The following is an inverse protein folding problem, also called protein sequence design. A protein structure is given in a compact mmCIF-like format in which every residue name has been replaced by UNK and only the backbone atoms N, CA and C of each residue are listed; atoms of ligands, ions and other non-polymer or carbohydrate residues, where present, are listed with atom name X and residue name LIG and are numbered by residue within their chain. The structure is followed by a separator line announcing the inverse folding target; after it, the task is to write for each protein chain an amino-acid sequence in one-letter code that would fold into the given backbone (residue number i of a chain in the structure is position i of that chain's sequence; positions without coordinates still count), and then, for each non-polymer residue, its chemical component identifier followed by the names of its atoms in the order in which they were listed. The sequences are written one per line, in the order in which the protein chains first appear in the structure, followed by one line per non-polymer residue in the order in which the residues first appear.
data_IF_749464861752
#
_entry.id   IF_749464861752
#
_cell.length_a   1.000
_cell.length_b   1.000
_cell.length_c   1.000
_cell.angle_alpha   90.00
_cell.angle_beta   90.00
_cell.angle_gamma   90.00
#
_symmetry.space_group_name_H-M   'P 1'
#
loop_
_entity.id
_entity.type
_entity.pdbx_description
1 polymer ?
#
# COMPACT_ATOMS: atom_id res chain seq x y z
N UNK A 1 17.96 -2.16 -19.82
CA UNK A 1 17.29 -2.28 -18.93
C UNK A 1 15.81 -2.40 -19.61
N UNK A 2 14.49 -3.26 -19.50
CA UNK A 2 13.57 -2.94 -19.57
C UNK A 2 12.75 -1.95 -18.83
N UNK A 3 11.32 -1.45 -19.72
CA UNK A 3 10.88 -0.10 -18.67
C UNK A 3 10.53 -0.33 -17.71
N UNK A 4 10.08 -1.93 -17.29
CA UNK A 4 9.70 -2.49 -16.22
C UNK A 4 10.84 -2.19 -14.75
N UNK A 5 11.60 -2.87 -15.64
CA UNK A 5 12.75 -2.80 -14.26
C UNK A 5 13.13 -0.95 -13.79
N UNK A 6 13.24 -0.41 -14.93
CA UNK A 6 13.28 0.95 -14.24
C UNK A 6 12.63 1.56 -13.70
N UNK A 7 11.08 1.26 -13.50
CA UNK A 7 9.62 1.53 -12.62
C UNK A 7 10.05 0.47 -11.51
N UNK A 8 10.47 0.06 -11.29
CA UNK A 8 10.62 -1.06 -10.22
C UNK A 8 11.89 -0.21 -9.09
N UNK A 9 13.15 0.13 -10.00
CA UNK A 9 14.10 1.00 -9.33
C UNK A 9 13.82 1.94 -9.02
N UNK A 10 12.62 2.33 -9.80
CA UNK A 10 12.35 3.80 -9.13
C UNK A 10 11.40 3.87 -8.12
N UNK A 11 10.64 3.15 -8.15
CA UNK A 11 10.00 2.95 -6.48
C UNK A 11 10.62 2.18 -5.41
N UNK A 12 12.17 1.22 -5.49
CA UNK A 12 12.65 1.00 -4.60
C UNK A 12 13.29 2.43 -4.11
N UNK A 13 14.04 3.51 -4.41
CA UNK A 13 14.40 5.03 -4.60
C UNK A 13 13.12 5.32 -3.65
N UNK A 14 12.31 5.66 -4.42
CA UNK A 14 11.42 6.05 -3.86
C UNK A 14 10.49 5.54 -2.16
N UNK A 15 10.82 4.31 -2.05
CA UNK A 15 10.44 3.96 -0.50
C UNK A 15 11.65 4.29 0.22
N UNK A 16 13.24 4.28 -0.33
CA UNK A 16 14.12 4.31 0.79
C UNK A 16 14.23 6.31 0.87
N UNK A 17 14.18 6.97 0.08
CA UNK A 17 14.28 8.52 0.23
C UNK A 17 12.86 9.07 0.16
N UNK A 18 12.09 8.54 0.49
CA UNK A 18 9.89 9.46 -0.08
C UNK A 18 10.30 10.25 -0.58
N UNK A 19 8.59 10.71 -1.10
CA UNK A 19 8.48 11.58 -2.15
C UNK A 19 8.68 13.28 -1.62
N UNK A 20 9.53 13.97 -2.31
CA UNK A 20 9.92 14.95 -1.63
C UNK A 20 10.67 16.33 -2.63
N UNK A 21 10.11 17.87 -2.57
CA UNK A 21 10.91 18.60 -3.41
C UNK A 21 11.81 17.70 -4.06
N UNK A 22 12.87 18.25 -3.98
CA UNK A 22 13.84 17.63 -4.11
C UNK A 22 14.23 16.27 -4.98
N UNK A 23 13.24 15.33 -5.06
CA UNK A 23 13.18 14.35 -5.45
C UNK A 23 12.93 14.57 -7.59
N UNK A 24 14.24 14.56 -8.62
CA UNK A 24 14.28 14.81 -9.50
C UNK A 24 14.10 13.52 -10.30
N UNK A 25 14.08 13.49 -11.98
CA UNK A 25 14.53 13.24 -12.83
C UNK A 25 16.24 12.84 -12.73
N UNK A 26 16.67 13.78 -12.75
CA UNK A 26 18.03 13.57 -12.54
C UNK A 26 18.81 12.84 -11.53
N UNK A 27 17.60 13.02 -10.30
CA UNK A 27 18.36 12.19 -9.07
C UNK A 27 17.43 10.97 -8.95
N UNK A 28 16.95 10.45 -9.61
CA UNK A 28 15.83 9.25 -9.92
C UNK A 28 16.91 8.16 -11.47
N UNK A 29 17.31 9.12 -11.59
CA UNK A 29 18.54 8.60 -13.09
C UNK A 29 19.53 8.38 -12.56
N UNK A 30 20.29 8.95 -11.59
CA UNK A 30 21.33 8.56 -10.75
C UNK A 30 21.26 7.70 -10.07
N UNK A 31 20.19 7.68 -8.82
CA UNK A 31 20.36 6.50 -7.97
C UNK A 31 19.49 5.07 -8.56
N UNK A 32 19.13 4.90 -10.02
CA UNK A 32 19.15 3.77 -10.40
C UNK A 32 20.10 3.62 -11.16
N UNK A 33 20.93 3.96 -11.45
CA UNK A 33 22.28 4.27 -12.50
C UNK A 33 21.78 3.62 -14.30
N UNK A 34 20.82 4.97 -14.43
CA UNK A 34 20.21 4.92 -15.83
C UNK A 34 20.71 6.30 -16.61
N UNK A 35 20.78 6.02 -17.81
CA UNK A 35 21.18 7.19 -18.31
C UNK A 35 19.87 8.23 -18.53
N UNK A 36 20.03 9.38 -17.85
CA UNK A 36 19.04 10.64 -17.79
C UNK A 36 18.79 10.57 -19.18
N UNK A 37 19.56 10.80 -20.19
CA UNK A 37 19.22 10.98 -21.75
C UNK A 37 17.90 9.70 -22.38
N UNK A 38 18.32 8.61 -21.66
CA UNK A 38 17.34 7.56 -21.93
C UNK A 38 16.39 7.21 -21.17
N UNK A 39 16.34 7.63 -19.92
CA UNK A 39 14.99 7.74 -19.00
C UNK A 39 14.04 8.70 -19.43
N UNK A 40 14.22 10.16 -19.99
CA UNK A 40 13.98 11.47 -20.77
C UNK A 40 12.89 10.90 -22.32
N UNK A 41 13.89 9.82 -22.46
CA UNK A 41 12.62 9.11 -23.70
C UNK A 41 11.26 8.70 -23.18
N UNK A 42 11.56 7.97 -21.96
CA UNK A 42 10.04 7.19 -22.14
C UNK A 42 9.83 7.90 -21.25
N UNK A 43 10.21 8.64 -20.21
CA UNK A 43 9.15 9.75 -19.07
C UNK A 43 10.07 10.76 -19.34
N UNK A 44 9.22 12.07 -19.81
CA UNK A 44 9.98 13.84 -20.15
C UNK A 44 10.30 14.10 -19.17
N UNK A 45 9.71 14.24 -17.89
CA UNK A 45 9.51 14.72 -16.87
C UNK A 45 9.73 13.63 -15.34
N UNK A 46 9.67 14.26 -14.32
CA UNK A 46 9.90 13.54 -13.21
C UNK A 46 8.07 13.27 -12.81
N UNK A 47 7.36 13.72 -13.40
CA UNK A 47 5.59 13.81 -12.50
C UNK A 47 4.97 12.39 -13.51
N UNK A 48 6.00 12.43 -15.22
CA UNK A 48 5.62 11.18 -15.98
C UNK A 48 5.90 9.71 -15.17
N UNK A 49 7.50 10.46 -14.95
CA UNK A 49 7.93 8.85 -14.55
C UNK A 49 7.40 8.69 -12.98
N UNK A 50 6.75 9.09 -12.38
CA UNK A 50 5.79 9.11 -11.16
C UNK A 50 4.61 8.42 -11.25
N UNK A 51 3.77 8.91 -11.81
CA UNK A 51 2.41 8.43 -12.62
C UNK A 51 2.66 6.97 -12.36
N UNK A 52 3.49 6.62 -13.92
CA UNK A 52 3.79 5.33 -14.31
C UNK A 52 4.23 4.07 -12.88
N UNK A 53 5.21 4.85 -12.22
CA UNK A 53 5.70 4.23 -11.17
C UNK A 53 4.96 3.78 -10.25
N UNK A 54 3.33 4.73 -9.65
CA UNK A 54 2.60 4.44 -8.72
C UNK A 54 1.43 3.71 -9.63
N UNK A 55 1.50 3.86 -10.76
CA UNK A 55 0.41 2.84 -11.16
C UNK A 55 0.83 1.73 -11.46
N UNK A 56 2.08 1.47 -11.78
CA UNK A 56 2.71 0.30 -11.50
C UNK A 56 2.60 -0.61 -10.52
N UNK A 57 3.03 0.40 -9.37
CA UNK A 57 2.90 -0.41 -8.10
C UNK A 57 1.26 -0.65 -7.72
N UNK A 58 0.35 0.13 -7.81
CA UNK A 58 -1.02 -0.21 -8.19
C UNK A 58 -1.34 -1.68 -8.44
N UNK A 59 -0.31 -1.74 -9.89
CA UNK A 59 -1.28 -3.11 -10.28
C UNK A 59 -0.59 -4.10 -9.67
N UNK A 60 0.74 -4.19 -9.20
CA UNK A 60 1.28 -4.83 -8.56
C UNK A 60 0.91 -5.20 -7.40
N UNK A 61 0.26 -4.33 -6.50
CA UNK A 61 -1.04 -4.68 -5.49
C UNK A 61 -2.20 -5.33 -5.67
N UNK A 62 -2.79 -4.76 -6.77
CA UNK A 62 -3.86 -5.67 -7.18
C UNK A 62 -3.81 -7.07 -7.98
N UNK A 63 -2.54 -7.38 -7.93
CA UNK A 63 -1.99 -8.49 -8.70
C UNK A 63 -2.33 -9.41 -7.72
N UNK A 64 -1.83 -8.89 -6.44
CA UNK A 64 -1.56 -9.79 -5.20
C UNK A 64 -2.89 -10.02 -4.85
N UNK A 65 -3.23 -8.88 -4.51
CA UNK A 65 -4.89 -9.31 -3.66
C UNK A 65 -5.66 -9.86 -5.04
N UNK A 66 -5.72 -10.38 -5.86
CA UNK A 66 -5.89 -11.17 -6.68
C UNK A 66 -5.99 -12.84 -6.62
N UNK A 67 -4.65 -12.53 -6.31
CA UNK A 67 -3.76 -14.12 -6.09
C UNK A 67 -4.43 -14.56 -4.57
N UNK A 68 -4.20 -13.55 -3.70
CA UNK A 68 -4.84 -14.12 -2.26
C UNK A 68 -6.66 -14.40 -2.46
N UNK A 69 -7.26 -13.52 -3.32
CA UNK A 69 -8.67 -13.88 -3.31
C UNK A 69 -9.32 -15.16 -4.34
N UNK A 70 -8.05 -15.67 -4.96
CA UNK A 70 -8.00 -16.73 -5.77
C UNK A 70 -7.48 -18.31 -4.70
N UNK A 71 -6.84 -18.06 -4.24
CA UNK A 71 -6.37 -18.78 -3.01
C UNK A 71 -7.37 -19.81 -2.23
N UNK A 72 -7.74 -20.95 -2.75
CA UNK A 72 -8.67 -21.51 -1.89
C UNK A 72 -8.49 -22.30 -0.64
N UNK A 73 -7.32 -21.80 -0.36
CA UNK A 73 -6.27 -22.72 0.43
C UNK A 73 -6.24 -21.43 1.91
N UNK A 74 -6.67 -20.82 1.88
CA UNK A 74 -6.92 -19.31 2.61
C UNK A 74 -8.45 -19.08 2.77
N UNK A 75 -8.89 -18.68 4.29
CA UNK A 75 -10.19 -18.37 4.72
C UNK A 75 -10.54 -16.70 4.22
N UNK A 76 -11.59 -16.29 4.72
CA UNK A 76 -11.49 -14.58 4.46
C UNK A 76 -10.92 -14.09 5.32
N UNK A 77 -10.70 -14.53 6.41
CA UNK A 77 -9.87 -13.52 7.81
C UNK A 77 -7.86 -13.34 7.37
N UNK A 78 -7.92 -15.17 7.21
CA UNK A 78 -6.21 -14.90 6.59
C UNK A 78 -6.07 -14.35 5.68
N UNK A 79 -7.18 -14.06 4.35
CA UNK A 79 -6.80 -12.88 3.36
C UNK A 79 -7.03 -11.68 3.83
N UNK A 80 -7.45 -11.24 4.91
CA UNK A 80 -7.47 -9.80 5.20
C UNK A 80 -6.26 -9.73 6.44
N UNK A 81 -5.50 -10.35 6.89
CA UNK A 81 -4.64 -10.43 7.49
C UNK A 81 -3.29 -10.57 6.76
N UNK A 82 -3.38 -10.89 5.96
CA UNK A 82 -2.03 -10.99 4.80
C UNK A 82 -1.18 -10.00 4.89
N UNK A 83 -1.86 -9.20 4.26
CA UNK A 83 -0.83 -7.96 4.52
C UNK A 83 -0.05 -7.31 5.34
N UNK A 84 -0.56 -7.87 6.55
CA UNK A 84 0.27 -7.80 7.73
C UNK A 84 2.01 -8.82 7.62
N UNK A 85 1.58 -9.91 7.04
CA UNK A 85 2.74 -10.87 7.04
C UNK A 85 3.43 -9.96 5.86
N UNK A 86 3.31 -9.70 4.71
CA UNK A 86 3.69 -9.05 3.36
C UNK A 86 4.78 -7.81 4.17
N UNK A 87 4.17 -7.28 5.61
CA UNK A 87 4.81 -6.13 6.18
C UNK A 87 5.68 -6.61 7.38
N UNK A 88 6.05 -7.72 7.49
CA UNK A 88 6.69 -8.43 8.29
C UNK A 88 7.91 -8.81 7.69
N UNK A 89 7.67 -9.31 6.23
CA UNK A 89 8.46 -10.11 5.34
C UNK A 89 9.41 -8.94 4.72
N UNK A 90 8.95 -7.49 4.70
CA UNK A 90 9.54 -6.74 4.42
C UNK A 90 10.40 -6.34 4.99
N UNK A 91 9.58 -6.17 6.72
CA UNK A 91 10.71 -5.59 7.95
C UNK A 91 11.84 -6.30 7.93
N UNK A 92 11.32 -7.60 8.39
CA UNK A 92 12.81 -8.82 8.02
C UNK A 92 13.79 -8.51 7.05
N UNK A 93 13.48 -7.82 6.03
CA UNK A 93 14.46 -7.94 4.81
C UNK A 93 14.88 -6.70 4.69
N UNK A 94 14.84 -5.25 5.83
CA UNK A 94 15.22 -4.41 6.20
C UNK A 94 14.65 -3.84 5.42
N UNK A 95 13.54 -3.37 4.93
CA UNK A 95 12.53 -2.95 3.96
C UNK A 95 11.69 -2.01 4.77
N UNK A 96 11.13 -1.27 4.96
CA UNK A 96 10.36 -0.09 5.70
C UNK A 96 9.46 0.62 4.41
N UNK A 97 8.07 -0.15 3.83
CA UNK A 97 7.72 0.80 3.29
C UNK A 97 7.16 1.95 4.16
N UNK A 98 6.84 2.76 3.90
CA UNK A 98 5.64 3.86 3.95
C UNK A 98 4.47 3.68 2.67
N UNK A 99 3.29 4.53 2.69
CA UNK A 99 2.53 4.47 1.39
C UNK A 99 3.25 5.72 1.03
N UNK A 100 3.11 4.98 -0.34
CA UNK A 100 3.76 6.01 -1.42
C UNK A 100 2.65 6.80 -1.84
N UNK A 101 1.08 6.37 -1.73
CA UNK A 101 -0.07 6.59 -2.52
C UNK A 101 -0.33 7.60 -1.41
N UNK A 102 -0.25 7.70 -0.30
CA UNK A 102 -0.21 8.72 1.28
C UNK A 102 0.90 9.75 0.42
N UNK A 103 1.59 9.86 0.31
CA UNK A 103 2.94 10.61 0.08
C UNK A 103 2.53 11.29 -1.12
N UNK A 104 2.16 10.55 -2.01
CA UNK A 104 1.63 11.34 -3.45
C UNK A 104 0.29 12.22 -3.36
N UNK A 105 -0.64 11.77 -2.15
CA UNK A 105 -1.70 13.00 -2.33
C UNK A 105 -0.90 14.28 -1.29
N UNK A 106 -0.31 14.27 -0.33
CA UNK A 106 0.41 15.12 0.15
C UNK A 106 1.48 15.65 -0.80
N UNK A 107 2.00 15.14 -1.43
CA UNK A 107 3.08 15.95 -2.55
C UNK A 107 1.92 16.83 -3.48
N UNK A 108 0.87 16.20 -3.98
CA UNK A 108 -0.29 16.76 -4.90
C UNK A 108 -1.21 16.78 -4.28
N UNK A 109 -1.65 17.88 -3.62
CA UNK A 109 -2.93 18.12 -3.17
C UNK A 109 -4.15 18.66 -3.72
N UNK A 110 -4.20 18.53 -5.30
CA UNK A 110 -5.02 19.15 -6.01
C UNK A 110 -5.76 17.66 -6.46
N UNK A 111 -6.99 17.41 -6.07
CA UNK A 111 -7.99 16.01 -6.67
C UNK A 111 -7.77 16.12 -7.86
N UNK A 112 -7.69 17.05 -9.03
CA UNK A 112 -7.68 16.56 -10.59
C UNK A 112 -6.32 16.24 -11.08
N UNK A 113 -5.47 16.51 -10.33
CA UNK A 113 -3.84 15.87 -10.52
C UNK A 113 -3.97 14.23 -10.55
N UNK A 114 -2.96 14.06 -12.11
CA UNK A 114 -3.38 12.82 -12.25
C UNK A 114 -2.94 11.62 -11.27
N UNK A 115 -1.58 12.45 -10.72
CA UNK A 115 -0.70 11.55 -9.77
C UNK A 115 -1.64 11.28 -8.02
N UNK A 116 -2.24 12.33 -8.06
CA UNK A 116 -3.43 12.38 -6.42
C UNK A 116 -4.62 11.75 -7.02
N UNK A 117 -5.00 11.18 -8.09
CA UNK A 117 -5.80 10.38 -8.70
C UNK A 117 -5.34 9.11 -9.02
N UNK A 118 -4.47 8.84 -8.68
CA UNK A 118 -3.92 7.01 -8.72
C UNK A 118 -3.88 6.76 -7.23
N UNK A 119 -3.19 7.56 -6.91
CA UNK A 119 -3.29 7.40 -5.11
C UNK A 119 -4.73 7.13 -4.37
N UNK A 120 -5.93 8.01 -4.68
CA UNK A 120 -7.19 7.88 -4.19
C UNK A 120 -7.97 6.53 -4.80
N UNK A 121 -7.65 6.36 -5.74
CA UNK A 121 -8.17 5.22 -6.90
C UNK A 121 -7.87 3.99 -5.72
N UNK A 122 -6.44 4.00 -5.61
CA UNK A 122 -5.62 2.62 -4.89
C UNK A 122 -6.31 2.84 -3.16
N UNK A 123 -6.19 3.90 -2.78
CA UNK A 123 -6.58 4.05 -1.05
C UNK A 123 -8.12 3.35 -1.56
N UNK A 124 -9.03 3.79 -2.30
CA UNK A 124 -10.60 3.08 -2.57
C UNK A 124 -10.52 2.03 -2.75
N UNK A 125 -9.76 1.32 -4.04
CA UNK A 125 -9.08 -0.43 -4.10
C UNK A 125 -9.20 -0.83 -2.68
N UNK A 126 -7.90 -0.49 -1.63
CA UNK A 126 -7.98 -1.31 -0.80
C UNK A 126 -8.55 -1.24 0.26
N UNK A 127 -9.49 -0.08 0.36
CA UNK A 127 -10.82 -0.20 1.23
C UNK A 127 -11.81 -1.01 1.08
N UNK A 128 -12.02 -1.43 -0.46
CA UNK A 128 -12.82 -2.04 -1.14
C UNK A 128 -12.72 -3.42 -0.84
N UNK A 129 -11.49 -4.08 -1.23
CA UNK A 129 -10.81 -5.38 -1.03
C UNK A 129 -11.17 -5.77 0.76
N UNK A 130 -10.85 -4.89 1.60
CA UNK A 130 -11.07 -5.11 2.95
C UNK A 130 -12.87 -5.46 2.72
N UNK A 131 -13.54 -4.68 2.92
CA UNK A 131 -14.90 -4.49 3.08
C UNK A 131 -15.38 -5.75 2.23
N UNK A 132 -15.54 -5.96 0.58
CA UNK A 132 -15.80 -6.94 0.42
C UNK A 132 -15.64 -8.13 1.05
N UNK A 133 -14.00 -8.61 1.72
CA UNK A 133 -13.76 -9.54 2.62
C UNK A 133 -14.63 -9.80 4.14
N UNK A 134 -14.63 -8.50 4.33
CA UNK A 134 -16.31 -8.51 5.26
C UNK A 134 -17.43 -9.27 5.73
N UNK A 135 -17.84 -8.42 4.09
CA UNK A 135 -19.30 -8.83 3.95
C UNK A 135 -19.56 -10.50 3.28
N UNK A 136 -18.46 -11.10 2.87
CA UNK A 136 -18.46 -12.52 3.17
C UNK A 136 -18.37 -13.21 4.08
N UNK A 137 -17.69 -12.91 5.22
CA UNK A 137 -17.83 -12.97 6.80
C UNK A 137 -19.07 -12.84 7.36
N UNK A 138 -20.02 -11.73 7.14
CA UNK A 138 -21.18 -11.55 7.12
C UNK A 138 -20.95 -10.62 8.32
N UNK A 139 -19.59 -9.94 8.68
CA UNK A 139 -19.58 -8.95 9.92
C UNK A 139 -20.14 -7.98 10.48
N UNK A 140 -20.93 -7.55 11.29
CA UNK A 140 -21.67 -6.84 11.82
C UNK A 140 -20.82 -5.14 11.03
N UNK A 141 -21.20 -4.45 10.83
CA UNK A 141 -21.39 -3.10 10.19
C UNK A 141 -19.99 -3.39 9.37
N UNK A 142 -20.24 -4.05 8.39
CA UNK A 142 -18.44 -4.48 7.28
C UNK A 142 -18.00 -3.14 6.89
N UNK A 143 -18.93 -1.89 6.85
CA UNK A 143 -18.49 -0.35 6.34
C UNK A 143 -17.38 -0.07 7.32
N UNK A 144 -17.88 -0.13 8.63
CA UNK A 144 -17.25 0.52 10.12
C UNK A 144 -15.79 -0.12 10.17
N UNK A 145 -16.43 -1.55 10.20
CA UNK A 145 -14.91 -2.07 10.38
C UNK A 145 -13.76 -2.32 9.68
N UNK A 146 -14.20 -2.08 8.13
CA UNK A 146 -12.93 -1.59 7.07
C UNK A 146 -12.54 -0.55 7.10
N UNK A 147 -13.34 0.93 7.53
CA UNK A 147 -12.53 2.13 8.15
C UNK A 147 -11.54 1.78 8.77
N UNK A 148 -11.44 0.94 10.06
CA UNK A 148 -10.88 0.68 11.15
C UNK A 148 -9.74 0.43 10.37
N UNK A 149 -10.36 -1.41 10.06
CA UNK A 149 -8.99 -2.18 9.43
C UNK A 149 -7.54 -1.12 8.27
N UNK A 150 -8.11 -0.01 8.11
CA UNK A 150 -7.29 0.47 6.77
C UNK A 150 -6.75 1.81 7.61
N UNK A 151 -7.79 2.61 8.64
CA UNK A 151 -6.44 2.84 9.92
C UNK A 151 -5.39 2.65 10.98
N UNK A 152 -5.89 1.16 10.58
CA UNK A 152 -4.70 0.37 11.80
C UNK A 152 -3.39 -0.07 10.55
N UNK A 153 -3.81 -0.35 9.11
CA UNK A 153 -2.75 -0.48 8.05
C UNK A 153 -2.02 0.73 7.83
N UNK A 154 -2.72 1.92 7.59
CA UNK A 154 -1.84 3.44 7.80
C UNK A 154 -1.13 3.83 8.93
N UNK A 155 -1.97 3.59 10.14
CA UNK A 155 -0.83 3.81 11.29
C UNK A 155 0.02 2.97 11.65
N UNK A 156 -0.22 1.42 10.92
CA UNK A 156 1.34 0.75 11.04
C UNK A 156 2.67 1.34 9.97
N UNK A 157 1.84 1.63 8.80
CA UNK A 157 2.95 2.47 7.44
C UNK A 157 3.44 2.96 7.84
N UNK A 158 2.97 4.28 8.96
CA UNK A 158 3.28 5.63 8.94
C UNK A 158 4.56 5.51 10.32
N UNK A 159 4.35 4.36 11.02
CA UNK A 159 5.05 3.86 12.32
C UNK A 159 6.45 3.17 12.06
N UNK A 160 6.23 2.64 10.47
CA UNK A 160 7.66 2.11 10.14
C UNK A 160 8.31 3.09 9.30
N UNK A 161 8.36 4.02 9.21
CA UNK A 161 8.62 5.40 8.73
C UNK A 161 9.38 5.66 9.56
N UNK A 162 8.81 6.07 11.15
CA UNK A 162 9.73 6.91 12.00
C UNK A 162 10.60 5.57 12.90
N UNK A 163 10.09 4.46 12.89
CA UNK A 163 10.67 3.53 14.17
C UNK A 163 11.60 2.06 13.37
N UNK A 164 10.86 1.59 12.23
CA UNK A 164 11.45 0.63 11.59
C UNK A 164 11.77 -0.84 12.51
N UNK A 165 10.48 -0.49 13.21
CA UNK A 165 9.94 -1.55 14.14
C UNK A 165 8.99 -2.98 13.47
N UNK A 166 9.74 -4.14 13.51
CA UNK A 166 8.67 -5.53 12.94
C UNK A 166 7.59 -5.77 14.26
N UNK A 167 8.09 -5.21 15.86
CA UNK A 167 6.99 -4.80 16.62
C UNK A 167 5.82 -4.31 16.41
N UNK A 168 5.84 -3.07 16.09
CA UNK A 168 4.56 -2.15 15.11
C UNK A 168 3.81 -3.23 14.56
N UNK A 169 4.08 -3.73 13.10
CA UNK A 169 3.84 -5.09 12.48
C UNK A 169 2.60 -5.82 13.02
N UNK A 170 2.92 -6.54 14.07
CA UNK A 170 2.54 -7.58 14.70
C UNK A 170 1.66 -6.56 16.13
N UNK A 171 1.96 -5.58 16.51
CA UNK A 171 0.98 -4.89 17.59
C UNK A 171 -0.26 -4.13 16.38
N UNK A 172 -0.31 -3.99 15.54
CA UNK A 172 -0.83 -3.78 13.86
C UNK A 172 -2.15 -5.15 13.74
N UNK A 173 -1.18 -5.72 13.11
CA UNK A 173 -1.58 -7.41 12.77
C UNK A 173 -3.05 -7.56 14.18
N UNK A 174 -2.29 -7.50 15.18
CA UNK A 174 -2.90 -8.16 16.64
C UNK A 174 -4.55 -6.95 17.03
N UNK A 175 -4.16 -5.59 16.78
CA UNK A 175 -5.15 -5.03 16.57
C UNK A 175 -6.35 -5.18 15.39
N UNK A 176 -5.79 -5.61 14.43
CA UNK A 176 -6.82 -5.83 13.08
C UNK A 176 -7.80 -7.11 13.88
N UNK A 177 -7.06 -8.28 14.06
CA UNK A 177 -7.87 -9.28 14.74
C UNK A 177 -8.35 -9.02 15.79
N UNK A 178 -8.33 -8.40 16.54
CA UNK A 178 -9.36 -7.55 17.41
C UNK A 178 -10.31 -6.88 17.04
N UNK A 179 -10.24 -6.16 16.34
CA UNK A 179 -11.34 -5.34 15.50
C UNK A 179 -12.59 -6.72 15.09
N UNK A 180 -11.61 -7.32 13.70
CA UNK A 180 -12.72 -8.40 13.26
C UNK A 180 -13.56 -9.06 14.44
N UNK A 181 -12.83 -9.71 15.46
CA UNK A 181 -13.18 -10.96 16.26
C UNK A 181 -14.48 -9.98 16.74
N UNK A 182 -14.68 -8.91 17.51
CA UNK A 182 -15.07 -8.13 18.06
C UNK A 182 -16.60 -8.02 17.13
N UNK A 183 -15.78 -7.36 15.66
CA UNK A 183 -17.37 -7.73 14.46
C UNK A 183 -18.34 -9.03 14.84
N UNK A 184 -17.35 -9.92 14.41
CA UNK A 184 -17.96 -11.26 14.84
C UNK A 184 -18.67 -11.86 16.23
N UNK A 185 -18.46 -11.17 17.10
CA UNK A 185 -19.27 -11.57 18.72
C UNK A 185 -20.38 -10.65 18.57
N UNK A 186 -20.23 -9.65 17.89
CA UNK A 186 -21.50 -8.70 17.95
C UNK A 186 -22.78 -9.65 16.87
N UNK A 187 -22.36 -9.86 15.79
CA UNK A 187 -23.25 -10.78 14.96
C UNK A 187 -23.64 -11.76 14.99
N UNK A 188 -22.75 -12.86 15.99
CA UNK A 188 -23.51 -13.68 16.79
C UNK A 188 -23.92 -13.56 18.21
N UNK A 189 -24.74 -11.94 18.38
CA UNK A 189 -24.99 -11.48 19.72
C UNK A 189 -24.79 -11.60 20.92
N UNK A 190 -23.47 -12.05 21.16
CA UNK A 190 -22.08 -12.45 22.24
C UNK A 190 -21.91 -11.06 22.81
N UNK A 191 -22.34 -10.09 22.00
CA UNK A 191 -22.32 -8.24 22.63
C UNK A 191 -23.38 -7.45 22.52
N UNK A 192 -24.54 -7.59 23.41
CA UNK A 192 -25.03 -6.11 24.20
C UNK A 192 -25.19 -5.42 24.53
#
# INVERSE_FOLDING_TARGET
MQREQVLEHALNVLERHGLSATTSLAMLAAEIEFPLEQLQRFWPDRDALLYDALRFHGEQIDTRRRQLLLDETLDAEQKLLARYDVLEQSVNNGRFPGCLFISACTFYPHADHPIHRIAEQQKRASWQYTHDLLVQLQADNPTLVAEQMELILEGCLSKLLVKHSVQDVATAKRLAEDVLRFAMCRKNGALT
#
